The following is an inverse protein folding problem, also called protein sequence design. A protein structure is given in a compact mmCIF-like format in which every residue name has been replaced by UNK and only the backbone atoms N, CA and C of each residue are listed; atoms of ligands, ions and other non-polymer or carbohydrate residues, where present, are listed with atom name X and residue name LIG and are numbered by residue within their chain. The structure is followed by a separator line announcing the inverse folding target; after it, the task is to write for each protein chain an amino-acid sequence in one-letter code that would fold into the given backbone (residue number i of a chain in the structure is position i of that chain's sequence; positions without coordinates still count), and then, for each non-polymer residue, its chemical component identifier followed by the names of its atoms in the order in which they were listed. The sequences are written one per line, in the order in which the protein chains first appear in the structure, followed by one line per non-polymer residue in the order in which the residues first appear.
data_IF_943921050087
#
_entry.id   IF_943921050087
#
_cell.length_a   1.000
_cell.length_b   1.000
_cell.length_c   1.000
_cell.angle_alpha   90.00
_cell.angle_beta   90.00
_cell.angle_gamma   90.00
#
_symmetry.space_group_name_H-M   'P 1'
#
loop_
_entity.id
_entity.type
_entity.pdbx_description
1 polymer ?
#
# COMPACT_ATOMS: atom_id res chain seq x y z
N UNK A 1 -50.18 -3.49 -0.34
CA UNK A 1 -48.97 -3.36 0.32
C UNK A 1 -47.82 -4.33 -0.31
N UNK A 2 -47.75 -4.93 -1.12
CA UNK A 2 -46.69 -6.41 -1.25
C UNK A 2 -45.19 -5.05 -2.44
N UNK A 3 -45.51 -4.28 -2.78
CA UNK A 3 -44.76 -3.49 -3.76
C UNK A 3 -42.85 -2.90 -3.03
N UNK A 4 -43.51 -2.18 -1.71
CA UNK A 4 -42.45 -1.58 -1.23
C UNK A 4 -41.36 -2.70 -0.51
N UNK A 5 -41.56 -3.88 -0.14
CA UNK A 5 -40.88 -4.69 0.78
C UNK A 5 -39.58 -5.66 -0.24
N UNK A 6 -39.58 -5.63 -1.55
CA UNK A 6 -38.86 -6.49 -2.28
C UNK A 6 -38.02 -5.09 -2.97
N UNK A 7 -38.60 -3.74 -2.90
CA UNK A 7 -37.39 -2.73 -3.45
C UNK A 7 -36.33 -2.62 -2.61
N UNK A 8 -36.61 -2.92 -1.33
CA UNK A 8 -35.84 -2.42 -0.15
C UNK A 8 -34.81 -3.81 0.08
N UNK A 9 -35.08 -4.71 -0.20
CA UNK A 9 -34.65 -6.47 -0.24
C UNK A 9 -33.34 -6.18 -1.40
N UNK A 10 -33.82 -5.42 -2.44
CA UNK A 10 -33.31 -5.40 -3.58
C UNK A 10 -32.14 -3.98 -3.67
N UNK A 11 -32.42 -2.98 -2.60
CA UNK A 11 -31.30 -1.83 -2.20
C UNK A 11 -30.73 -2.93 -1.51
N UNK A 12 -30.71 -3.79 -0.26
CA UNK A 12 -29.93 -4.50 0.73
C UNK A 12 -28.92 -5.46 -0.52
N UNK A 13 -29.96 -6.52 -1.37
CA UNK A 13 -28.75 -7.21 -1.99
C UNK A 13 -27.89 -6.34 -3.14
N UNK A 14 -28.10 -5.26 -4.00
CA UNK A 14 -27.64 -4.61 -4.17
C UNK A 14 -26.05 -4.43 -3.14
N UNK A 15 -25.97 -3.38 -2.21
CA UNK A 15 -25.14 -3.25 -1.25
C UNK A 15 -24.56 -4.45 -0.84
N UNK A 16 -24.84 -5.68 -0.65
CA UNK A 16 -24.06 -6.79 -0.96
C UNK A 16 -23.24 -7.17 -2.27
N UNK A 17 -23.81 -6.99 -3.10
CA UNK A 17 -22.93 -7.01 -4.89
C UNK A 17 -21.94 -5.81 -4.62
N UNK A 18 -22.11 -4.83 -3.95
CA UNK A 18 -20.72 -3.81 -4.18
C UNK A 18 -19.50 -4.21 -3.08
N UNK A 19 -19.69 -5.32 -3.31
CA UNK A 19 -18.00 -6.03 -3.22
C UNK A 19 -17.23 -5.33 -4.50
N UNK A 20 -16.66 -4.81 -4.99
CA UNK A 20 -16.33 -4.39 -6.02
C UNK A 20 -15.57 -5.46 -6.86
N UNK A 21 -16.32 -5.88 -8.04
CA UNK A 21 -15.65 -7.02 -8.26
C UNK A 21 -14.36 -6.83 -8.97
N UNK A 22 -13.29 -7.84 -8.43
CA UNK A 22 -11.80 -7.67 -8.82
C UNK A 22 -11.82 -6.67 -10.30
N UNK A 23 -10.90 -5.57 -10.20
CA UNK A 23 -10.80 -5.21 -11.92
C UNK A 23 -10.11 -6.06 -13.10
N UNK A 24 -10.55 -6.34 -13.73
CA UNK A 24 -10.03 -7.23 -15.36
C UNK A 24 -9.33 -6.28 -15.98
N UNK A 25 -8.32 -6.72 -17.09
CA UNK A 25 -7.73 -6.24 -17.46
C UNK A 25 -7.00 -7.47 -18.41
N UNK A 26 -7.10 -7.60 -19.89
CA UNK A 26 -6.78 -8.53 -20.60
C UNK A 26 -7.46 -9.83 -20.17
N UNK A 27 -8.56 -10.03 -20.05
CA UNK A 27 -8.61 -11.83 -19.50
C UNK A 27 -8.19 -11.79 -17.61
N UNK A 28 -7.34 -10.92 -17.53
CA UNK A 28 -6.58 -11.16 -16.43
C UNK A 28 -6.97 -10.44 -15.00
N UNK A 29 -7.33 -10.81 -13.64
CA UNK A 29 -7.68 -10.05 -12.71
C UNK A 29 -6.33 -8.99 -11.83
N UNK A 30 -6.77 -8.35 -11.67
CA UNK A 30 -5.47 -7.32 -10.61
C UNK A 30 -4.88 -8.34 -10.08
N UNK A 31 -5.00 -9.24 -9.13
CA UNK A 31 -4.43 -10.06 -8.39
C UNK A 31 -3.45 -10.58 -8.74
N UNK A 32 -3.77 -11.04 -10.45
CA UNK A 32 -2.71 -12.20 -10.96
C UNK A 32 -1.87 -11.27 -11.73
N UNK A 33 -2.46 -10.32 -12.06
CA UNK A 33 -0.83 -9.26 -12.28
C UNK A 33 -0.13 -8.40 -11.07
N UNK A 34 -1.02 -8.47 -10.05
CA UNK A 34 0.17 -8.28 -9.11
C UNK A 34 0.68 -9.24 -8.56
N UNK A 35 0.31 -10.18 -8.66
CA UNK A 35 1.15 -11.74 -8.52
C UNK A 35 2.39 -12.09 -9.89
N UNK A 36 2.39 -11.72 -11.00
CA UNK A 36 2.83 -11.70 -11.92
C UNK A 36 3.84 -10.27 -11.80
N UNK A 37 4.20 -9.52 -11.16
CA UNK A 37 4.71 -8.56 -10.84
C UNK A 37 5.50 -8.77 -9.89
N UNK A 38 5.22 -9.69 -8.58
CA UNK A 38 6.14 -9.33 -7.59
C UNK A 38 7.23 -10.84 -8.04
N UNK A 39 6.33 -12.01 -8.83
CA UNK A 39 7.57 -13.68 -8.95
C UNK A 39 8.41 -13.04 -9.83
N UNK A 40 8.09 -12.00 -10.61
CA UNK A 40 9.43 -11.95 -12.07
C UNK A 40 10.34 -11.13 -11.18
N UNK A 41 11.49 -11.35 -12.12
CA UNK A 41 12.76 -10.35 -12.25
C UNK A 41 12.22 -8.80 -12.62
N UNK A 42 13.21 -8.00 -11.89
CA UNK A 42 12.78 -6.25 -11.92
C UNK A 42 13.08 -5.93 -13.54
N UNK A 43 13.91 -6.34 -14.41
CA UNK A 43 13.91 -6.22 -15.27
C UNK A 43 13.02 -6.74 -16.89
N UNK A 44 12.61 -7.86 -16.09
CA UNK A 44 11.73 -8.73 -16.97
C UNK A 44 10.62 -8.13 -17.73
N UNK A 45 10.52 -8.31 -19.05
CA UNK A 45 9.01 -7.82 -19.76
C UNK A 45 8.06 -7.93 -19.05
N UNK A 46 7.37 -9.56 -18.77
CA UNK A 46 6.72 -9.52 -17.82
C UNK A 46 6.16 -8.98 -16.99
N UNK A 47 7.12 -8.80 -15.95
CA UNK A 47 6.60 -7.98 -14.86
C UNK A 47 6.28 -5.93 -15.55
N UNK A 48 7.14 -5.83 -16.59
CA UNK A 48 7.07 -4.34 -17.15
C UNK A 48 5.22 -4.68 -17.53
N UNK A 49 4.71 -5.61 -18.41
CA UNK A 49 3.30 -5.55 -19.07
C UNK A 49 2.17 -6.02 -17.49
N UNK A 50 2.78 -6.33 -16.02
CA UNK A 50 1.46 -6.64 -15.21
C UNK A 50 1.59 -5.06 -14.49
N UNK A 51 2.90 -4.11 -14.47
CA UNK A 51 2.95 -2.79 -13.88
C UNK A 51 2.01 -2.18 -15.20
N UNK A 52 1.80 -2.39 -16.84
CA UNK A 52 1.52 -1.65 -16.88
C UNK A 52 -0.04 -1.96 -17.49
N UNK A 53 -0.65 -3.23 -17.52
CA UNK A 53 -1.89 -3.59 -17.32
C UNK A 53 -2.47 -2.77 -15.60
N UNK A 54 -1.72 -2.77 -14.53
CA UNK A 54 -2.46 -2.15 -13.53
C UNK A 54 -2.23 -0.89 -13.38
N UNK A 55 -1.68 -0.22 -13.89
CA UNK A 55 -1.81 1.37 -14.34
C UNK A 55 -2.98 1.52 -15.66
N UNK A 56 -3.00 0.82 -16.56
CA UNK A 56 -4.54 0.70 -17.79
C UNK A 56 -5.69 0.48 -16.57
N UNK A 57 -5.78 -0.23 -15.62
CA UNK A 57 -6.92 -0.47 -14.21
C UNK A 57 -6.94 0.69 -14.09
N UNK A 58 -5.54 1.69 -13.47
CA UNK A 58 -6.08 2.92 -13.00
C UNK A 58 -6.41 3.05 -11.71
N UNK A 59 -7.70 4.14 -10.79
CA UNK A 59 -8.07 4.47 -9.84
C UNK A 59 -8.99 3.40 -9.47
N UNK A 60 -9.35 2.19 -10.35
CA UNK A 60 -10.19 1.72 -10.14
C UNK A 60 -9.97 0.23 -9.47
N UNK A 61 -8.78 0.17 -9.38
CA UNK A 61 -7.62 -0.53 -8.88
C UNK A 61 -7.51 -0.19 -7.37
N UNK A 62 -7.63 0.91 -6.62
CA UNK A 62 -7.86 1.16 -5.38
C UNK A 62 -8.56 0.28 -4.35
N UNK A 63 -9.83 0.14 -4.43
CA UNK A 63 -10.68 -0.34 -3.49
C UNK A 63 -10.57 -2.24 -3.35
N UNK A 64 -9.72 -2.73 -4.57
CA UNK A 64 -9.15 -3.86 -4.33
C UNK A 64 -8.04 -3.80 -3.81
N UNK A 65 -6.73 -3.15 -3.82
CA UNK A 65 -5.68 -2.69 -3.15
C UNK A 65 -5.64 -2.52 -1.98
N UNK A 66 -6.62 -1.84 -1.53
CA UNK A 66 -7.10 -1.25 0.21
C UNK A 66 -7.49 -2.69 0.43
N UNK A 67 -7.93 -3.62 -0.39
CA UNK A 67 -8.56 -4.88 0.34
C UNK A 67 -7.95 -5.35 0.89
N UNK A 68 -6.76 -5.78 -0.22
CA UNK A 68 -5.52 -6.65 -0.34
C UNK A 68 -4.42 -6.56 0.68
N UNK A 69 -4.41 -5.33 0.90
CA UNK A 69 -3.42 -4.71 1.82
C UNK A 69 -3.87 -4.72 3.31
N UNK A 70 -5.13 -4.70 3.20
CA UNK A 70 -5.88 -4.39 5.01
C UNK A 70 -6.48 -6.14 5.69
N UNK A 71 -6.51 -7.00 4.70
CA UNK A 71 -6.52 -8.69 4.41
C UNK A 71 -6.46 -9.07 5.69
N UNK A 72 -7.02 -9.86 6.63
CA UNK A 72 -7.15 -10.61 7.76
C UNK A 72 -8.05 -11.85 7.41
N UNK A 73 -6.59 -12.33 7.45
CA UNK A 73 -7.21 -14.46 7.87
C UNK A 73 -8.75 -14.45 8.81
N UNK A 74 -10.02 -15.08 8.49
CA UNK A 74 -10.70 -15.30 9.72
C UNK A 74 -10.66 -16.17 10.16
N UNK A 75 -10.66 -15.90 11.31
CA UNK A 75 -10.57 -17.17 12.70
C UNK A 75 -10.53 -18.65 12.52
N UNK A 76 -12.04 -18.71 11.50
CA UNK A 76 -12.12 -20.21 10.64
C UNK A 76 -12.05 -20.76 10.14
N UNK A 77 -10.93 -20.20 8.91
CA UNK A 77 -10.08 -20.68 8.24
C UNK A 77 -8.59 -20.91 8.57
N UNK A 78 -8.18 -20.78 9.90
CA UNK A 78 -6.90 -21.22 10.65
C UNK A 78 -7.11 -22.67 11.42
N UNK A 79 -8.56 -22.57 11.59
CA UNK A 79 -9.08 -24.11 12.10
C UNK A 79 -8.99 -24.93 10.89
N UNK A 80 -9.46 -24.69 9.81
CA UNK A 80 -9.86 -25.51 8.64
C UNK A 80 -8.36 -25.89 8.49
N UNK A 81 -7.74 -24.66 7.81
CA UNK A 81 -6.27 -25.10 7.71
C UNK A 81 -5.43 -26.13 8.52
N UNK A 82 -5.50 -25.95 10.13
CA UNK A 82 -5.27 -26.59 10.74
C UNK A 82 -5.75 -28.11 11.10
N UNK A 83 -6.85 -28.31 10.59
CA UNK A 83 -7.57 -29.39 10.36
C UNK A 83 -7.02 -30.45 8.96
N UNK A 84 -6.69 -29.47 7.86
CA UNK A 84 -6.15 -29.96 6.79
C UNK A 84 -4.65 -30.10 6.83
N UNK A 85 -4.13 -29.52 7.50
CA UNK A 85 -2.72 -29.80 7.76
C UNK A 85 -2.84 -31.26 8.67
N UNK A 86 -3.36 -31.21 9.60
CA UNK A 86 -3.78 -33.00 10.57
C UNK A 86 -3.83 -34.18 9.73
N UNK A 87 -4.49 -33.93 9.22
CA UNK A 87 -4.99 -35.02 7.82
C UNK A 87 -3.70 -35.32 6.64
N UNK A 88 -2.55 -34.56 6.54
CA UNK A 88 -1.80 -34.66 5.44
C UNK A 88 -1.87 -34.82 4.07
N UNK A 89 -3.16 -34.56 3.70
CA UNK A 89 -4.05 -34.99 2.26
C UNK A 89 -3.51 -33.66 1.16
N UNK A 90 -3.48 -32.70 1.74
CA UNK A 90 -2.50 -31.95 0.51
C UNK A 90 -1.42 -30.90 1.28
N UNK A 91 -0.39 -30.90 0.31
CA UNK A 91 0.66 -29.87 0.50
C UNK A 91 -0.05 -27.81 0.06
N UNK A 92 -0.84 -27.86 1.71
CA UNK A 92 -1.50 -26.38 1.37
C UNK A 92 0.00 -25.42 1.44
N UNK A 93 0.26 -25.12 0.66
CA UNK A 93 1.56 -24.12 0.07
C UNK A 93 0.78 -22.84 1.12
N UNK A 94 0.93 -22.52 2.18
CA UNK A 94 0.64 -21.54 3.02
C UNK A 94 0.83 -20.11 2.22
N UNK A 95 0.07 -19.67 1.12
CA UNK A 95 0.21 -18.10 0.77
C UNK A 95 0.27 -17.26 1.85
N UNK A 96 1.53 -16.91 2.05
CA UNK A 96 2.31 -16.12 3.35
C UNK A 96 1.32 -14.60 3.23
N UNK A 97 0.76 -14.51 4.46
CA UNK A 97 -0.45 -13.06 4.45
C UNK A 97 0.37 -12.30 4.30
N UNK A 98 1.60 -12.15 4.70
CA UNK A 98 2.57 -11.10 4.21
C UNK A 98 3.12 -10.54 2.69
N UNK A 99 3.07 -11.82 1.93
CA UNK A 99 3.47 -11.50 0.44
C UNK A 99 1.59 -11.11 -0.06
N UNK A 100 0.68 -11.77 0.22
CA UNK A 100 -0.65 -11.30 -0.11
C UNK A 100 -1.01 -9.55 0.18
N UNK A 101 -0.69 -9.14 1.15
CA UNK A 101 -0.63 -7.86 1.44
C UNK A 101 0.59 -7.40 0.62
N UNK A 102 1.68 -7.28 0.85
CA UNK A 102 2.53 -6.77 0.15
C UNK A 102 1.99 -6.35 -1.36
N UNK A 103 1.32 -7.15 -2.30
CA UNK A 103 0.78 -7.33 -3.50
C UNK A 103 0.08 -5.95 -3.09
N UNK A 104 -1.14 -5.91 -2.49
CA UNK A 104 -1.50 -4.17 -2.67
C UNK A 104 -0.97 -3.27 -2.02
N UNK A 105 -0.12 -3.08 -1.71
CA UNK A 105 1.29 -2.15 -1.77
C UNK A 105 2.00 -1.76 -3.04
N UNK A 106 2.34 -2.59 -3.31
CA UNK A 106 3.00 -2.55 -4.60
C UNK A 106 1.92 -2.33 -5.90
N UNK A 107 0.60 -2.29 -5.87
CA UNK A 107 -0.59 -1.52 -6.91
C UNK A 107 -0.13 -0.15 -6.31
N UNK A 108 -0.27 0.54 -5.37
CA UNK A 108 0.12 2.14 -4.80
C UNK A 108 1.39 2.06 -5.35
N UNK A 109 2.61 1.46 -5.31
CA UNK A 109 3.91 1.96 -6.27
C UNK A 109 3.43 2.05 -7.70
N UNK A 110 2.85 1.05 -8.31
CA UNK A 110 2.87 1.49 -9.67
C UNK A 110 1.88 2.19 -10.32
N UNK A 111 0.42 2.76 -9.53
CA UNK A 111 -0.49 3.70 -9.76
C UNK A 111 0.38 4.46 -9.22
N UNK A 112 0.96 5.19 -8.53
CA UNK A 112 1.68 6.09 -7.75
C UNK A 112 0.93 7.40 -7.69
N UNK A 113 0.51 8.33 -8.08
CA UNK A 113 0.20 10.02 -8.44
C UNK A 113 -1.77 9.38 -8.66
N UNK A 114 -1.85 8.56 -9.21
CA UNK A 114 -3.29 7.76 -9.69
C UNK A 114 -3.80 7.32 -8.72
N UNK A 115 -3.23 7.24 -7.86
CA UNK A 115 -3.88 6.86 -6.48
C UNK A 115 -4.19 7.61 -5.52
N UNK A 116 -3.61 8.88 -5.40
CA UNK A 116 -3.62 9.73 -4.40
C UNK A 116 -5.84 9.94 -3.94
N UNK A 117 -6.31 9.85 -4.23
CA UNK A 117 -7.85 9.17 -3.66
C UNK A 117 -7.81 8.28 -2.49
N UNK A 118 -6.78 7.68 -2.26
CA UNK A 118 -6.52 6.38 -1.66
C UNK A 118 -6.07 6.75 -0.22
N UNK A 119 -5.77 8.40 -0.30
CA UNK A 119 -5.04 9.25 0.83
C UNK A 119 -5.72 8.67 2.14
N UNK A 120 -6.94 9.18 1.89
CA UNK A 120 -8.10 10.04 3.31
C UNK A 120 -8.12 7.96 4.01
N UNK A 121 -7.92 7.13 3.16
CA UNK A 121 -8.16 5.78 3.64
C UNK A 121 -6.69 4.77 4.15
N UNK A 122 -5.81 5.43 3.51
CA UNK A 122 -4.53 4.94 3.96
C UNK A 122 -3.93 5.90 5.22
N UNK A 123 -4.43 6.66 5.20
CA UNK A 123 -4.50 7.46 6.46
C UNK A 123 -5.07 7.11 7.97
N UNK A 124 -6.37 6.44 7.58
CA UNK A 124 -7.12 5.81 8.32
C UNK A 124 -6.18 4.77 8.54
N UNK A 125 -5.82 3.74 7.79
CA UNK A 125 -5.11 2.37 8.21
C UNK A 125 -3.56 2.76 8.93
N UNK A 126 -3.65 3.92 8.99
CA UNK A 126 -1.91 4.14 10.27
C UNK A 126 -2.40 4.06 11.64
N UNK A 127 -3.76 3.67 11.74
CA UNK A 127 -4.79 3.53 13.27
C UNK A 127 -4.75 1.98 13.16
N UNK A 128 -4.41 1.39 12.60
CA UNK A 128 -4.47 -0.07 12.72
C UNK A 128 -3.73 -0.88 13.55
N UNK A 129 -4.59 -1.89 14.23
CA UNK A 129 -3.64 -2.60 15.57
C UNK A 129 -2.62 -3.42 15.14
N UNK A 130 -3.11 -3.70 13.43
CA UNK A 130 -2.18 -5.04 12.82
C UNK A 130 -0.70 -4.02 12.62
N UNK A 131 0.47 -4.19 12.90
CA UNK A 131 1.78 -3.62 12.83
C UNK A 131 1.76 -3.41 11.24
N UNK A 132 1.63 -5.07 10.43
CA UNK A 132 2.32 -5.15 9.39
C UNK A 132 0.95 -3.86 8.38
N UNK A 133 -0.09 -3.83 8.67
CA UNK A 133 -1.48 -3.06 8.13
C UNK A 133 -0.68 -1.51 7.97
N UNK A 134 -0.68 -1.48 9.70
CA UNK A 134 0.03 0.41 9.42
C UNK A 134 0.87 0.06 8.57
N UNK A 135 2.12 -0.43 9.07
CA UNK A 135 3.59 -0.52 7.56
C UNK A 135 3.36 -0.21 6.37
N UNK A 136 2.15 -1.17 5.82
CA UNK A 136 1.95 -0.91 4.66
C UNK A 136 1.25 0.24 3.82
N UNK A 137 0.22 0.38 4.85
CA UNK A 137 -0.49 1.98 4.47
C UNK A 137 0.54 3.05 4.57
N UNK A 138 1.68 3.42 5.37
CA UNK A 138 2.91 3.78 5.67
C UNK A 138 3.09 3.87 4.48
N UNK A 139 3.73 3.16 3.72
CA UNK A 139 5.04 2.77 2.47
C UNK A 139 4.10 3.03 1.70
N UNK A 140 2.77 2.79 1.20
CA UNK A 140 1.73 2.96 0.18
C UNK A 140 1.09 4.46 0.34
N UNK A 141 0.96 5.36 1.54
CA UNK A 141 0.69 6.54 1.43
C UNK A 141 2.07 7.90 0.77
N UNK A 142 3.29 7.30 1.01
CA UNK A 142 4.30 7.62 0.16
C UNK A 142 4.54 7.54 -1.40
N UNK A 143 4.14 6.13 -1.91
CA UNK A 143 4.48 5.90 -2.79
C UNK A 143 3.15 6.66 -3.79
N UNK A 144 2.05 6.89 -3.20
CA UNK A 144 1.17 7.71 -4.14
C UNK A 144 1.22 8.91 -4.38
N UNK A 145 2.68 9.61 -3.82
CA UNK A 145 3.26 10.84 -4.00
C UNK A 145 2.49 12.13 -3.85
N UNK A 146 1.92 12.18 -2.72
CA UNK A 146 0.75 12.82 -2.17
C UNK A 146 1.58 14.64 -2.12
N UNK A 147 0.85 15.47 -2.74
CA UNK A 147 1.31 17.02 -1.72
C UNK A 147 2.00 16.88 -0.68
N UNK A 148 2.78 17.84 -0.56
CA UNK A 148 3.50 17.98 1.28
C UNK A 148 2.56 18.26 2.26
N UNK A 149 1.27 19.31 1.84
CA UNK A 149 0.34 19.52 2.41
C UNK A 149 -0.74 18.52 2.74
N UNK A 150 -0.65 17.28 2.21
CA UNK A 150 -1.59 16.45 2.54
C UNK A 150 -0.55 15.32 3.07
N UNK A 151 0.39 15.40 3.12
CA UNK A 151 1.13 14.31 3.70
C UNK A 151 1.60 14.48 5.25
N UNK A 152 2.25 16.03 5.17
CA UNK A 152 2.56 16.87 6.50
C UNK A 152 1.78 16.54 7.52
N UNK A 153 0.32 16.36 7.80
CA UNK A 153 -0.14 16.11 8.87
C UNK A 153 -0.19 14.88 9.05
N UNK A 154 -0.38 13.97 7.92
CA UNK A 154 -0.08 12.03 8.27
C UNK A 154 1.05 11.76 9.10
N UNK A 155 2.02 12.42 8.14
CA UNK A 155 3.48 12.29 8.60
C UNK A 155 3.54 12.42 10.17
N UNK A 156 3.23 14.01 10.85
CA UNK A 156 3.18 14.27 11.93
C UNK A 156 2.32 13.41 13.25
N UNK A 157 1.51 12.62 12.72
CA UNK A 157 0.46 12.14 13.30
C UNK A 157 1.09 10.64 13.61
N UNK A 158 1.87 9.84 12.65
CA UNK A 158 2.41 8.48 12.47
C UNK A 158 4.13 8.72 13.18
N UNK A 159 4.85 9.63 13.21
CA UNK A 159 5.87 10.13 14.05
C UNK A 159 5.62 10.10 16.03
N UNK A 160 4.77 9.85 16.19
CA UNK A 160 4.29 9.81 17.34
C UNK A 160 3.50 8.66 18.13
N UNK A 161 3.77 7.75 16.65
CA UNK A 161 3.27 6.34 16.64
C UNK A 161 3.91 5.44 17.75
N UNK A 162 3.62 4.97 18.61
CA UNK A 162 4.16 4.05 19.20
C UNK A 162 5.10 2.88 19.04
N UNK A 163 4.71 2.22 17.94
CA UNK A 163 5.91 1.31 17.35
C UNK A 163 6.98 1.87 17.22
N UNK A 164 7.83 1.86 17.52
CA UNK A 164 9.04 2.46 16.60
C UNK A 164 9.41 3.21 15.46
N UNK A 165 9.33 1.72 14.83
CA UNK A 165 9.52 1.05 13.52
C UNK A 165 8.56 2.55 12.74
N UNK A 166 7.61 2.65 12.92
CA UNK A 166 6.51 3.74 12.09
C UNK A 166 7.25 4.92 12.62
N UNK A 167 7.13 5.28 13.66
CA UNK A 167 7.38 6.62 14.35
C UNK A 167 9.20 7.02 13.86
N UNK A 168 9.97 6.31 13.81
CA UNK A 168 10.97 6.84 13.36
C UNK A 168 10.76 7.06 11.61
N UNK A 169 10.56 6.02 10.74
CA UNK A 169 10.35 5.91 9.38
C UNK A 169 9.29 7.53 8.79
N UNK A 170 8.57 7.54 10.00
CA UNK A 170 7.39 8.77 9.76
C UNK A 170 8.36 9.87 9.92
N UNK A 171 9.48 10.21 10.86
CA UNK A 171 10.38 11.17 11.70
C UNK A 171 10.89 11.46 10.11
N UNK A 172 11.68 10.32 9.35
CA UNK A 172 12.69 9.73 8.50
C UNK A 172 11.96 10.75 7.33
N UNK A 173 10.56 10.79 7.50
CA UNK A 173 9.89 11.17 5.68
C UNK A 173 9.60 12.53 6.36
N UNK A 174 9.42 13.65 7.40
CA UNK A 174 9.14 14.45 7.76
C UNK A 174 10.75 14.91 7.22
N UNK A 175 11.50 14.82 7.45
CA UNK A 175 13.17 15.22 7.94
C UNK A 175 13.47 15.54 6.23
N UNK A 176 12.49 14.57 5.27
CA UNK A 176 13.47 14.33 3.78
C UNK A 176 12.27 15.39 3.22
N UNK A 177 10.73 15.32 3.56
CA UNK A 177 9.61 15.96 2.56
C UNK A 177 9.52 17.44 2.94
N UNK A 178 9.29 17.57 4.60
CA UNK A 178 8.63 18.89 5.33
C UNK A 178 9.97 18.84 6.45
N UNK A 179 11.19 19.52 6.16
CA UNK A 179 12.36 19.80 7.26
C UNK A 179 11.85 21.01 8.30
N UNK A 180 10.80 21.78 7.46
CA UNK A 180 10.45 22.58 8.39
C UNK A 180 9.46 22.32 9.38
N UNK A 181 8.89 21.43 9.13
CA UNK A 181 7.17 20.70 10.32
C UNK A 181 8.56 20.06 11.20
N UNK A 182 9.32 19.23 10.17
CA UNK A 182 10.46 18.51 11.20
C UNK A 182 11.17 18.91 12.34
N UNK A 183 11.86 20.26 11.84
CA UNK A 183 12.05 21.06 12.98
C UNK A 183 10.71 21.82 14.16
N UNK A 184 10.45 22.24 13.70
CA UNK A 184 9.00 22.59 14.40
C UNK A 184 8.53 21.60 15.46
N UNK A 185 8.60 20.46 15.21
CA UNK A 185 7.77 19.54 16.44
C UNK A 185 8.91 18.90 17.21
N UNK A 186 9.69 19.27 16.69
CA UNK A 186 10.89 18.89 17.60
C UNK A 186 11.85 17.52 17.35
N UNK A 187 11.08 17.07 15.94
CA UNK A 187 11.94 16.00 14.78
C UNK A 187 13.13 16.63 14.28
N UNK A 188 13.81 17.58 14.46
CA UNK A 188 14.74 17.68 13.82
C UNK A 188 16.40 17.03 13.94
N UNK A 189 17.18 16.97 12.37
CA UNK A 189 18.07 16.64 12.29
C UNK A 189 18.22 15.88 11.43
N UNK A 190 19.52 15.01 11.02
CA UNK A 190 19.70 14.69 9.52
C UNK A 190 18.57 13.47 9.33
N UNK A 191 18.52 13.64 8.05
CA UNK A 191 17.89 12.14 7.20
C UNK A 191 18.42 10.97 7.71
N UNK A 192 18.36 9.59 8.22
CA UNK A 192 18.69 8.79 8.51
C UNK A 192 18.75 7.83 6.83
N UNK A 193 20.08 7.79 6.81
CA UNK A 193 20.55 7.03 5.20
C UNK A 193 20.20 5.93 4.95
N UNK A 194 20.10 4.62 6.41
CA UNK A 194 19.62 3.71 6.15
C UNK A 194 17.74 3.74 5.93
N UNK A 195 17.50 4.63 6.64
CA UNK A 195 15.81 4.89 6.44
C UNK A 195 15.29 3.99 4.88
N UNK A 196 14.15 3.38 5.18
CA UNK A 196 13.28 3.50 3.66
C UNK A 196 12.72 4.50 2.82
N UNK A 197 12.54 6.02 3.67
CA UNK A 197 12.71 7.10 3.05
C UNK A 197 13.93 7.07 1.85
N UNK A 198 15.01 7.37 2.44
CA UNK A 198 15.98 7.50 1.99
C UNK A 198 16.46 6.89 0.44
N UNK A 199 16.83 5.25 1.15
CA UNK A 199 17.19 4.28 0.39
C UNK A 199 16.05 4.58 -1.47
N UNK A 200 14.73 4.83 -0.85
CA UNK A 200 13.58 4.57 -1.83
C UNK A 200 13.75 5.50 -2.74
N UNK A 201 14.11 6.95 -2.17
CA UNK A 201 13.67 8.70 -3.13
C UNK A 201 15.18 8.62 -3.95
N UNK A 202 16.24 8.66 -3.15
CA UNK A 202 17.52 9.02 -3.34
C UNK A 202 18.10 7.78 -4.52
N UNK A 203 17.93 6.22 -4.04
CA UNK A 203 18.11 5.44 -5.53
C UNK A 203 17.69 5.99 -6.72
N UNK A 204 16.48 6.24 -6.49
CA UNK A 204 15.56 6.69 -7.65
C UNK A 204 16.37 8.29 -8.68
N UNK A 205 17.10 8.90 -7.90
CA UNK A 205 17.69 10.12 -8.49
C UNK A 205 18.84 10.04 -9.03
N UNK A 206 19.89 9.28 -8.36
CA UNK A 206 20.73 8.89 -8.74
C UNK A 206 20.99 7.95 -9.88
N UNK A 207 20.38 7.30 -9.99
CA UNK A 207 20.22 6.94 -11.37
C UNK A 207 20.08 7.50 -12.66
N UNK A 208 19.62 8.76 -12.47
CA UNK A 208 19.12 9.33 -13.78
C UNK A 208 19.37 10.70 -13.89
N UNK A 209 20.33 11.18 -12.67
CA UNK A 209 20.99 12.80 -13.56
C UNK A 209 22.74 12.71 -12.92
N UNK A 210 23.58 12.43 -13.84
CA UNK A 210 24.73 13.12 -14.04
C UNK A 210 24.32 14.96 -14.60
N UNK A 211 23.90 15.46 -13.69
CA UNK A 211 23.67 17.22 -13.89
C UNK A 211 23.36 18.43 -13.32
N UNK A 212 23.55 17.87 -11.80
CA UNK A 212 23.30 19.06 -10.67
C UNK A 212 24.32 19.30 -9.56
N UNK A 213 25.37 19.84 -10.28
CA UNK A 213 26.30 20.13 -9.49
C UNK A 213 25.80 20.61 -8.27
N UNK A 214 25.93 20.42 -6.96
CA UNK A 214 26.11 21.21 -5.30
C UNK A 214 27.34 21.72 -5.30
N UNK A 215 27.41 22.57 -5.80
CA UNK A 215 28.84 24.16 -5.72
C UNK A 215 28.31 25.02 -4.52
N UNK A 216 28.91 25.37 -3.95
CA UNK A 216 29.13 26.04 -2.73
C UNK A 216 29.05 25.81 -1.52
N UNK A 217 29.80 25.66 -0.47
CA UNK A 217 30.50 26.35 0.14
C UNK A 217 29.75 27.02 1.52
N UNK A 218 30.70 26.49 2.57
CA UNK A 218 31.41 26.92 3.37
C UNK A 218 32.15 26.54 4.31
#
# INVERSE_FOLDING_TARGET
MVTLGVVILLGWQGILFMQAREPVYQGKKLGEWLELYQDESWDSPERQKAAQAVQNIGPKAIPSLLKTMSYRRPPMEEKGIDLLRRQKLVPIEAVQVGTYRARGADGFEILGEAARPAIPKLVKLLDDRNKHIKYLAFVSLLEVRPSQRDLTPALMKAAKDPDPYIGNEAVNALRYFDPEAARGAGFGGPVDTESYVYIKYEMLHEGGDQGHGVNGRS
#
